data_IF_788962365645
#
_entry.id   IF_788962365645
#
_cell.length_a   1.000
_cell.length_b   1.000
_cell.length_c   1.000
_cell.angle_alpha   90.00
_cell.angle_beta   90.00
_cell.angle_gamma   90.00
#
_symmetry.space_group_name_H-M   'P 1'
#
loop_
_entity.id
_entity.type
_entity.pdbx_description
1 polymer ?
#
# COMPACT_ATOMS: atom_id res chain seq x y z
N UNK A 1 -69.34 -6.86 -23.52
CA UNK A 1 -68.53 -7.61 -23.55
C UNK A 1 -67.75 -8.15 -22.05
N UNK A 2 -68.00 -9.33 -21.37
CA UNK A 2 -67.30 -9.18 -20.46
C UNK A 2 -65.57 -9.29 -19.96
N UNK A 3 -65.48 -9.29 -18.61
CA UNK A 3 -63.91 -9.40 -18.62
C UNK A 3 -64.10 -10.79 -17.73
N UNK A 4 -63.19 -11.49 -17.92
CA UNK A 4 -63.08 -13.10 -17.05
C UNK A 4 -61.30 -13.06 -17.71
N UNK A 5 -60.98 -13.45 -16.49
CA UNK A 5 -60.10 -13.65 -15.43
C UNK A 5 -58.78 -13.35 -15.16
N UNK A 6 -58.16 -13.26 -13.63
CA UNK A 6 -57.02 -13.39 -13.04
C UNK A 6 -56.78 -14.89 -12.79
N UNK A 7 -55.73 -15.54 -13.25
CA UNK A 7 -55.05 -16.58 -12.51
C UNK A 7 -53.31 -16.23 -12.67
N UNK A 8 -52.67 -17.01 -12.41
CA UNK A 8 -52.51 -17.40 -11.08
C UNK A 8 -51.12 -17.55 -10.60
N UNK A 9 -50.34 -17.20 -9.18
CA UNK A 9 -48.68 -17.13 -9.02
C UNK A 9 -48.28 -18.55 -9.26
N UNK A 10 -47.36 -18.67 -9.67
CA UNK A 10 -46.66 -19.56 -9.75
C UNK A 10 -45.10 -19.88 -8.39
N UNK A 11 -45.07 -20.72 -7.95
CA UNK A 11 -44.54 -21.43 -6.57
C UNK A 11 -43.30 -20.91 -6.61
N UNK A 12 -42.42 -20.43 -5.51
CA UNK A 12 -41.04 -20.11 -5.14
C UNK A 12 -40.54 -21.85 -4.77
N UNK A 13 -39.13 -22.19 -5.00
CA UNK A 13 -38.18 -23.24 -4.35
C UNK A 13 -38.43 -23.52 -3.06
N UNK A 14 -38.64 -24.86 -2.28
CA UNK A 14 -38.57 -24.89 -1.02
C UNK A 14 -37.14 -25.24 -0.71
N UNK A 15 -36.23 -24.79 0.03
CA UNK A 15 -35.13 -25.17 0.50
C UNK A 15 -34.95 -26.65 0.69
N UNK A 16 -33.71 -27.08 0.18
CA UNK A 16 -33.03 -28.31 0.70
C UNK A 16 -32.65 -28.52 2.20
N UNK A 17 -33.16 -30.13 2.62
CA UNK A 17 -32.60 -29.76 4.24
C UNK A 17 -31.28 -30.31 4.36
N UNK A 18 -30.93 -29.48 5.45
CA UNK A 18 -29.58 -29.87 5.68
C UNK A 18 -29.39 -31.27 6.73
N UNK A 19 -28.55 -32.21 6.31
CA UNK A 19 -28.18 -33.22 7.25
C UNK A 19 -27.81 -33.31 8.46
N UNK A 20 -27.98 -33.78 9.68
CA UNK A 20 -27.68 -34.10 11.05
C UNK A 20 -26.68 -35.05 11.12
N UNK A 21 -25.50 -34.48 12.23
CA UNK A 21 -24.43 -35.29 12.51
C UNK A 21 -24.56 -36.65 13.37
N UNK A 22 -23.90 -37.64 13.13
CA UNK A 22 -24.13 -38.82 13.49
C UNK A 22 -22.68 -38.76 14.65
N UNK A 23 -23.26 -39.02 16.03
CA UNK A 23 -21.96 -38.89 17.24
C UNK A 23 -21.46 -40.33 17.32
N UNK A 24 -20.52 -40.45 17.40
CA UNK A 24 -19.22 -40.89 18.96
C UNK A 24 -18.63 -41.99 18.46
N UNK A 25 -17.61 -42.55 18.57
CA UNK A 25 -17.26 -42.46 19.74
C UNK A 25 -15.90 -41.57 20.19
N UNK A 26 -15.57 -40.86 21.43
CA UNK A 26 -14.60 -40.93 22.06
C UNK A 26 -13.33 -41.75 22.00
N UNK A 27 -11.95 -41.59 21.93
CA UNK A 27 -10.55 -41.90 22.20
C UNK A 27 -10.60 -40.98 23.52
N UNK A 28 -10.04 -41.64 24.71
CA UNK A 28 -9.31 -41.22 26.15
C UNK A 28 -7.88 -40.33 26.15
N UNK A 29 -7.49 -39.39 26.55
CA UNK A 29 -6.74 -38.49 26.79
C UNK A 29 -5.56 -39.43 27.19
N UNK A 30 -4.04 -39.50 26.28
CA UNK A 30 -3.09 -39.93 26.72
C UNK A 30 -1.73 -38.89 27.62
N UNK A 31 -1.79 -38.88 28.48
CA UNK A 31 -0.64 -37.78 29.14
C UNK A 31 0.18 -37.67 28.41
N UNK A 32 0.41 -36.13 29.12
CA UNK A 32 1.62 -35.02 28.41
C UNK A 32 3.20 -35.96 29.13
N UNK A 33 4.47 -35.60 28.77
CA UNK A 33 5.34 -36.14 29.33
C UNK A 33 6.01 -34.52 29.98
N UNK A 34 5.62 -34.53 31.04
CA UNK A 34 6.26 -33.19 31.72
C UNK A 34 8.12 -33.84 31.44
N UNK A 35 9.38 -32.71 31.57
CA UNK A 35 10.87 -32.93 31.79
C UNK A 35 10.93 -32.61 33.06
N UNK A 36 11.43 -33.86 34.07
CA UNK A 36 12.02 -33.22 35.24
C UNK A 36 13.08 -32.53 35.09
N UNK A 37 13.54 -31.49 35.73
CA UNK A 37 14.79 -31.17 36.45
C UNK A 37 15.77 -31.75 36.94
N UNK A 38 17.44 -31.79 36.21
CA UNK A 38 18.12 -32.29 36.82
C UNK A 38 19.41 -31.43 36.79
N UNK A 39 19.81 -31.72 38.13
CA UNK A 39 20.75 -30.05 38.50
C UNK A 39 22.09 -30.32 37.70
N UNK A 40 22.69 -29.26 37.99
CA UNK A 40 24.43 -28.62 38.13
C UNK A 40 25.02 -29.58 39.00
N UNK A 41 26.66 -29.61 39.14
CA UNK A 41 27.46 -28.93 39.62
C UNK A 41 28.42 -28.45 38.86
N UNK A 42 29.23 -27.16 38.93
CA UNK A 42 30.25 -26.67 39.57
C UNK A 42 31.71 -26.69 38.48
N UNK A 43 31.96 -25.49 37.96
CA UNK A 43 33.47 -25.43 37.65
C UNK A 43 34.05 -24.22 37.15
N UNK A 44 33.74 -23.26 37.93
CA UNK A 44 34.84 -21.52 37.39
C UNK A 44 35.77 -21.83 35.90
N UNK A 45 35.66 -20.20 35.62
CA UNK A 45 37.14 -20.19 35.37
C UNK A 45 36.58 -18.84 34.08
N UNK A 46 36.64 -17.53 34.37
CA UNK A 46 37.42 -16.23 33.96
C UNK A 46 37.80 -15.59 32.57
N UNK A 47 36.76 -14.57 33.11
CA UNK A 47 36.93 -13.32 31.74
C UNK A 47 35.99 -13.46 30.55
N UNK A 48 35.64 -12.28 30.73
CA UNK A 48 34.80 -11.57 29.89
C UNK A 48 35.76 -10.95 28.87
N UNK A 49 35.63 -10.55 27.94
CA UNK A 49 36.59 -9.15 27.13
C UNK A 49 35.63 -7.98 27.39
N UNK A 50 36.39 -6.91 27.42
CA UNK A 50 35.31 -5.42 27.84
C UNK A 50 34.61 -5.03 25.83
N UNK A 51 33.48 -5.12 26.27
CA UNK A 51 32.44 -4.00 25.31
C UNK A 51 33.60 -3.05 24.79
N UNK A 52 34.04 -2.96 23.68
CA UNK A 52 34.24 -1.68 22.86
C UNK A 52 33.63 -0.84 22.41
N UNK A 53 32.58 0.05 23.10
CA UNK A 53 32.46 1.53 23.03
C UNK A 53 33.23 2.14 22.03
N UNK A 54 32.74 2.39 20.52
CA UNK A 54 33.26 3.23 19.94
C UNK A 54 32.27 4.84 20.33
N UNK A 55 33.36 5.76 20.41
CA UNK A 55 33.15 6.61 20.42
C UNK A 55 32.86 7.23 19.08
N UNK A 56 31.66 7.12 18.41
CA UNK A 56 31.55 7.97 17.08
C UNK A 56 30.88 9.64 18.35
N UNK A 57 31.82 10.75 18.11
CA UNK A 57 31.47 12.24 18.21
C UNK A 57 30.77 13.05 17.13
N UNK A 58 29.01 12.52 17.33
CA UNK A 58 28.14 13.44 16.11
C UNK A 58 28.61 15.37 16.45
N UNK A 59 29.56 15.52 15.15
CA UNK A 59 29.91 16.88 15.10
C UNK A 59 28.55 17.52 14.88
N UNK A 60 27.86 18.34 15.64
CA UNK A 60 26.83 19.45 15.15
C UNK A 60 27.01 20.02 13.91
N UNK A 61 26.02 19.99 12.94
CA UNK A 61 25.85 21.01 12.63
C UNK A 61 24.31 21.59 12.44
N UNK A 62 23.53 21.88 12.45
CA UNK A 62 22.04 21.90 12.38
C UNK A 62 21.88 22.70 10.94
N UNK A 63 21.42 21.61 9.83
CA UNK A 63 21.10 21.50 9.01
C UNK A 63 19.16 22.07 9.42
N UNK A 64 18.09 22.66 9.27
CA UNK A 64 17.22 22.55 9.40
C UNK A 64 16.74 22.24 7.72
N UNK A 65 15.06 21.95 8.27
CA UNK A 65 13.90 21.55 7.23
C UNK A 65 13.94 20.63 5.84
N UNK A 66 13.60 19.99 6.09
CA UNK A 66 13.04 19.11 4.29
C UNK A 66 14.06 18.04 3.58
N UNK A 67 14.76 17.52 4.24
CA UNK A 67 15.29 16.44 3.57
C UNK A 67 14.66 15.04 4.39
N UNK A 68 13.67 14.49 4.14
CA UNK A 68 13.31 13.28 4.17
C UNK A 68 11.99 12.36 3.50
N UNK A 69 11.07 13.16 2.52
CA UNK A 69 9.87 12.77 2.00
C UNK A 69 10.11 11.52 1.22
N UNK A 70 9.79 10.41 1.69
CA UNK A 70 10.47 9.10 0.48
C UNK A 70 10.06 9.18 -0.92
N UNK A 71 9.23 9.78 -1.60
CA UNK A 71 9.08 10.25 -2.64
C UNK A 71 10.05 10.95 -3.62
N UNK A 72 10.50 11.73 -3.18
CA UNK A 72 12.06 12.57 -3.77
C UNK A 72 13.31 11.49 -3.90
N UNK A 73 13.27 10.31 -3.38
CA UNK A 73 14.23 9.54 -3.47
C UNK A 73 13.80 7.95 -3.94
N UNK A 74 12.71 7.96 -4.34
CA UNK A 74 12.11 6.74 -5.70
C UNK A 74 12.99 7.02 -6.85
N UNK A 75 13.63 6.07 -7.09
CA UNK A 75 14.14 5.38 -8.38
C UNK A 75 13.36 4.69 -9.21
N UNK A 76 12.27 4.90 -9.52
CA UNK A 76 11.64 3.84 -10.84
C UNK A 76 12.44 3.13 -11.52
N UNK A 77 11.73 2.21 -11.58
CA UNK A 77 12.54 1.48 -13.08
C UNK A 77 12.28 2.28 -14.17
N UNK A 78 13.22 2.13 -15.36
CA UNK A 78 13.32 3.56 -16.24
C UNK A 78 12.68 2.65 -17.29
N UNK A 79 11.24 3.13 -17.45
CA UNK A 79 9.97 2.49 -18.80
C UNK A 79 10.79 1.88 -20.21
N UNK A 80 12.07 2.95 -20.12
CA UNK A 80 12.47 2.34 -21.72
C UNK A 80 13.64 1.09 -21.61
N UNK A 81 13.85 0.81 -19.98
CA UNK A 81 14.32 -0.76 -20.27
C UNK A 81 13.56 -1.57 -19.93
N UNK A 82 12.31 -1.59 -20.24
CA UNK A 82 11.06 -2.41 -20.32
C UNK A 82 11.08 -3.40 -21.86
N UNK A 83 11.15 -4.88 -21.64
CA UNK A 83 11.78 -5.55 -23.28
C UNK A 83 10.90 -5.09 -24.43
N UNK A 84 11.56 -5.31 -25.46
CA UNK A 84 10.69 -4.53 -26.52
C UNK A 84 9.97 -5.85 -27.54
N UNK A 85 9.43 -5.91 -28.24
CA UNK A 85 8.85 -6.86 -29.32
C UNK A 85 9.65 -8.40 -29.50
N UNK A 86 8.82 -9.29 -29.87
CA UNK A 86 9.76 -10.62 -29.70
C UNK A 86 10.23 -10.68 -31.47
N UNK A 87 11.58 -11.45 -31.71
CA UNK A 87 11.48 -12.13 -32.63
C UNK A 87 10.97 -12.72 -33.92
N UNK A 88 9.15 -12.57 -34.09
CA UNK A 88 8.31 -13.77 -35.01
C UNK A 88 8.60 -14.72 -36.00
N UNK A 89 8.01 -15.79 -36.06
CA UNK A 89 8.79 -16.52 -36.71
C UNK A 89 7.30 -16.96 -37.65
N UNK A 90 6.32 -16.44 -37.31
CA UNK A 90 5.02 -16.60 -38.16
C UNK A 90 4.43 -14.84 -38.17
N UNK A 91 3.70 -14.97 -38.90
CA UNK A 91 2.37 -13.66 -38.95
C UNK A 91 1.22 -13.84 -39.59
N UNK A 92 -0.08 -13.74 -38.51
CA UNK A 92 -1.07 -13.86 -38.58
C UNK A 92 -1.97 -12.43 -38.38
N UNK A 93 -2.89 -12.03 -39.50
CA UNK A 93 -3.22 -10.43 -39.50
C UNK A 93 -4.76 -11.33 -40.14
N UNK A 94 -5.89 -10.36 -39.21
CA UNK A 94 -6.99 -10.40 -39.36
C UNK A 94 -7.57 -9.19 -40.63
N UNK A 95 -8.91 -8.92 -39.92
CA UNK A 95 -9.31 -7.84 -41.18
C UNK A 95 -10.03 -6.65 -40.30
N UNK A 96 -10.73 -6.08 -41.02
CA UNK A 96 -11.88 -4.61 -40.19
C UNK A 96 -12.58 -4.94 -39.41
N UNK A 97 -12.94 -6.27 -38.57
CA UNK A 97 -13.76 -6.68 -38.27
C UNK A 97 -14.15 -8.19 -37.27
N UNK A 98 -14.40 -8.28 -36.66
CA UNK A 98 -14.06 -9.19 -35.09
C UNK A 98 -14.03 -10.76 -35.97
N UNK A 99 -12.38 -10.98 -35.62
CA UNK A 99 -11.67 -12.51 -36.19
C UNK A 99 -11.50 -13.26 -34.91
N UNK A 100 -11.34 -14.34 -34.76
CA UNK A 100 -10.70 -14.86 -33.63
C UNK A 100 -9.21 -15.75 -34.22
N UNK A 101 -8.18 -15.29 -34.05
CA UNK A 101 -6.41 -15.89 -33.98
C UNK A 101 -6.09 -16.23 -33.73
N UNK A 102 -5.66 -17.40 -33.55
CA UNK A 102 -4.75 -18.36 -32.69
C UNK A 102 -3.35 -18.89 -32.93
N UNK A 103 -2.35 -18.09 -32.30
CA UNK A 103 -1.16 -18.78 -32.81
C UNK A 103 -0.46 -20.10 -32.51
N UNK A 104 0.51 -20.49 -32.91
CA UNK A 104 1.50 -22.10 -33.12
C UNK A 104 2.01 -21.97 -31.40
N UNK A 105 2.86 -22.68 -31.92
CA UNK A 105 4.08 -23.14 -30.66
C UNK A 105 5.42 -22.40 -31.09
N UNK A 106 5.74 -21.07 -31.95
CA UNK A 106 6.49 -20.91 -32.44
C UNK A 106 6.21 -19.55 -31.78
N UNK A 107 7.62 -18.45 -31.87
CA UNK A 107 7.04 -17.31 -31.41
C UNK A 107 6.04 -16.67 -32.81
N UNK A 108 4.88 -15.86 -32.67
CA UNK A 108 4.40 -15.41 -33.74
C UNK A 108 3.96 -13.71 -33.34
N UNK A 109 3.65 -13.31 -34.78
CA UNK A 109 2.69 -12.18 -34.49
C UNK A 109 1.65 -11.87 -35.01
N UNK A 110 0.42 -12.14 -34.38
CA UNK A 110 -0.81 -11.90 -34.31
C UNK A 110 -1.10 -10.58 -34.42
N UNK A 111 -1.99 -10.16 -35.14
CA UNK A 111 -2.58 -8.51 -35.93
C UNK A 111 -4.03 -9.25 -36.14
N UNK A 112 -4.59 -8.42 -35.07
CA UNK A 112 -6.62 -8.06 -34.92
C UNK A 112 -6.70 -7.17 -35.89
N UNK A 113 -6.68 -6.02 -36.25
CA UNK A 113 -6.36 -4.97 -37.29
C UNK A 113 -7.77 -3.94 -36.38
N UNK A 114 -8.98 -4.33 -37.22
CA UNK A 114 -10.44 -3.32 -36.27
C UNK A 114 -11.40 -4.63 -36.34
N UNK A 115 -12.19 -4.42 -35.38
CA UNK A 115 -12.98 -5.10 -34.63
C UNK A 115 -12.36 -5.60 -33.60
N UNK A 116 -13.88 -6.22 -32.38
CA UNK A 116 -13.33 -6.90 -31.39
C UNK A 116 -13.15 -8.10 -31.36
N UNK A 117 -11.89 -8.65 -31.49
CA UNK A 117 -11.11 -10.09 -31.68
C UNK A 117 -10.77 -10.46 -30.76
N UNK A 118 -10.81 -11.61 -30.49
CA UNK A 118 -10.25 -12.81 -29.71
C UNK A 118 -8.84 -13.33 -30.37
N UNK A 119 -7.81 -13.04 -29.73
CA UNK A 119 -6.85 -13.25 -29.98
C UNK A 119 -6.11 -14.08 -29.20
N UNK A 120 -5.25 -15.45 -29.69
CA UNK A 120 -4.62 -16.52 -28.37
C UNK A 120 -3.30 -16.98 -28.82
N UNK A 121 -2.10 -16.77 -27.90
CA UNK A 121 -0.77 -16.49 -28.13
C UNK A 121 -0.45 -18.16 -28.57
N UNK A 122 -1.04 -18.84 -27.47
CA UNK A 122 -0.41 -20.29 -27.21
C UNK A 122 0.87 -20.94 -26.55
N UNK A 123 1.93 -20.77 -26.86
CA UNK A 123 2.90 -21.14 -26.31
C UNK A 123 4.26 -20.23 -27.10
N UNK A 124 5.16 -19.90 -26.48
CA UNK A 124 6.13 -19.55 -26.85
C UNK A 124 6.06 -18.10 -26.85
N UNK A 125 7.33 -16.86 -26.96
CA UNK A 125 7.59 -15.35 -27.07
C UNK A 125 6.57 -14.95 -28.12
N UNK A 126 5.60 -14.45 -27.85
CA UNK A 126 4.53 -14.19 -29.02
C UNK A 126 4.57 -12.47 -29.10
N UNK A 127 4.19 -11.79 -30.28
CA UNK A 127 3.25 -10.32 -30.39
C UNK A 127 2.70 -10.50 -30.77
N UNK A 128 1.51 -10.15 -29.20
CA UNK A 128 -0.04 -9.72 -29.63
C UNK A 128 -0.51 -7.92 -29.95
N UNK A 129 -1.19 -8.02 -31.26
CA UNK A 129 -1.34 -6.47 -31.05
C UNK A 129 -3.20 -6.56 -31.28
N UNK A 130 -4.20 -6.03 -30.86
CA UNK A 130 -5.64 -6.45 -30.63
C UNK A 130 -5.82 -5.13 -31.97
N UNK A 131 -5.60 -3.83 -31.88
CA UNK A 131 -5.96 -3.51 -33.11
C UNK A 131 -5.17 -1.96 -33.08
N UNK A 132 -6.58 -0.93 -33.47
CA UNK A 132 -5.95 0.22 -34.58
C UNK A 132 -5.33 1.39 -33.65
N UNK A 133 -3.90 1.90 -33.84
CA UNK A 133 -3.02 2.29 -33.12
C UNK A 133 -3.89 3.94 -33.72
N UNK A 134 -4.89 4.53 -33.87
CA UNK A 134 -5.19 5.54 -34.09
C UNK A 134 -5.22 6.37 -33.31
N UNK A 135 -5.37 7.81 -33.33
CA UNK A 135 -5.83 8.86 -32.50
C UNK A 135 -7.22 9.58 -32.81
N UNK A 136 -7.67 8.57 -33.33
CA UNK A 136 -9.44 8.64 -33.26
C UNK A 136 -10.08 8.08 -31.98
N UNK A 137 -10.59 8.65 -31.23
CA UNK A 137 -11.47 7.95 -30.65
C UNK A 137 -13.09 7.95 -30.95
N UNK A 138 -12.98 5.84 -30.98
CA UNK A 138 -13.79 5.67 -31.21
C UNK A 138 -14.44 5.10 -30.19
N UNK A 139 -15.54 5.12 -29.93
CA UNK A 139 -16.29 4.80 -28.40
C UNK A 139 -15.99 3.52 -27.81
N UNK A 140 -15.99 3.50 -26.49
CA UNK A 140 -16.00 2.37 -25.42
C UNK A 140 -16.15 0.63 -26.12
N UNK A 141 -17.03 0.74 -27.01
CA UNK A 141 -17.20 -0.52 -27.40
C UNK A 141 -16.78 -1.01 -28.84
N UNK A 142 -15.94 -0.27 -29.62
CA UNK A 142 -15.42 -0.19 -30.97
C UNK A 142 -14.11 -0.76 -30.83
N UNK A 143 -13.32 -2.12 -31.08
CA UNK A 143 -12.01 -2.61 -31.19
C UNK A 143 -11.90 -3.30 -29.46
N UNK A 144 -12.86 -3.47 -28.77
CA UNK A 144 -12.81 -4.43 -27.34
C UNK A 144 -12.61 -5.79 -27.65
N UNK A 145 -10.79 -5.95 -27.46
CA UNK A 145 -10.09 -6.87 -27.71
C UNK A 145 -10.40 -8.05 -26.38
N UNK A 146 -10.46 -9.34 -26.73
CA UNK A 146 -9.65 -10.21 -25.45
C UNK A 146 -8.37 -11.30 -26.39
N UNK A 147 -7.56 -10.76 -25.19
CA UNK A 147 -6.40 -11.37 -25.66
C UNK A 147 -5.54 -12.10 -24.39
N UNK A 148 -5.35 -13.55 -25.29
CA UNK A 148 -4.17 -14.06 -24.53
C UNK A 148 -2.90 -14.41 -24.47
N UNK A 149 -1.63 -14.34 -24.02
CA UNK A 149 -0.51 -14.35 -24.20
C UNK A 149 -0.45 -15.99 -23.94
N UNK A 150 -1.03 -16.79 -22.84
CA UNK A 150 -0.66 -17.68 -22.43
C UNK A 150 1.02 -18.09 -21.52
N UNK A 151 1.80 -18.89 -22.43
CA UNK A 151 2.92 -19.37 -21.62
C UNK A 151 4.01 -18.37 -22.59
N UNK A 152 5.49 -18.26 -21.95
CA UNK A 152 6.42 -17.61 -22.24
C UNK A 152 5.89 -15.75 -22.73
N UNK A 153 7.08 -15.16 -22.37
CA UNK A 153 7.37 -13.97 -22.11
C UNK A 153 6.79 -13.55 -23.49
N UNK A 154 5.46 -12.97 -23.30
CA UNK A 154 4.81 -12.27 -24.56
C UNK A 154 5.05 -10.70 -24.48
N UNK A 155 4.60 -10.43 -25.29
CA UNK A 155 4.49 -8.67 -26.09
C UNK A 155 3.25 -8.14 -26.35
N UNK A 156 2.48 -7.76 -25.87
CA UNK A 156 0.90 -7.59 -25.81
C UNK A 156 0.53 -5.88 -26.12
N UNK A 157 -0.29 -5.81 -26.72
CA UNK A 157 -0.99 -4.05 -27.39
C UNK A 157 -2.25 -4.55 -27.50
N UNK A 158 -3.07 -3.70 -26.72
CA UNK A 158 -4.68 -3.84 -26.85
C UNK A 158 -4.78 -2.69 -27.84
N UNK A 159 -4.59 -1.49 -27.90
CA UNK A 159 -4.63 -0.20 -28.36
C UNK A 159 -5.58 0.74 -28.23
N UNK A 160 -6.76 0.24 -28.66
CA UNK A 160 -7.86 1.49 -28.53
C UNK A 160 -9.26 0.23 -27.89
N UNK A 161 -10.10 1.16 -26.77
CA UNK A 161 -10.88 0.41 -26.70
C UNK A 161 -10.84 -0.49 -25.62
N UNK A 162 -12.18 -0.88 -24.82
CA UNK A 162 -12.03 -1.68 -23.64
C UNK A 162 -10.92 -2.82 -23.68
N UNK A 163 -10.12 -3.24 -23.65
CA UNK A 163 -9.68 -4.55 -23.84
C UNK A 163 -9.38 -5.49 -22.75
N UNK A 164 -9.75 -6.43 -22.36
CA UNK A 164 -9.21 -7.48 -21.58
C UNK A 164 -8.08 -8.42 -21.83
N UNK A 165 -6.49 -8.29 -21.54
CA UNK A 165 -5.72 -9.10 -21.60
C UNK A 165 -4.78 -9.92 -20.18
N UNK A 166 -5.23 -11.20 -20.89
CA UNK A 166 -4.50 -12.29 -20.07
C UNK A 166 -2.88 -12.17 -20.45
N UNK A 167 -2.31 -12.19 -19.74
CA UNK A 167 -1.04 -11.34 -20.33
C UNK A 167 -0.30 -13.21 -20.15
N UNK A 168 -0.01 -14.17 -19.39
CA UNK A 168 -0.21 -16.12 -18.75
C UNK A 168 0.51 -15.99 -17.72
N UNK A 169 2.17 -16.61 -18.68
CA UNK A 169 2.36 -17.37 -17.66
C UNK A 169 4.20 -16.55 -18.01
N UNK A 170 5.09 -16.82 -17.26
CA UNK A 170 6.31 -16.31 -17.42
C UNK A 170 6.60 -14.75 -17.51
N UNK A 171 7.52 -14.07 -17.76
CA UNK A 171 7.83 -12.56 -17.39
C UNK A 171 7.01 -11.77 -18.96
N UNK A 172 5.82 -11.22 -18.97
CA UNK A 172 5.21 -10.76 -19.47
C UNK A 172 5.25 -9.68 -19.98
N UNK A 173 5.13 -8.69 -21.36
CA UNK A 173 4.63 -7.25 -21.02
C UNK A 173 2.74 -7.28 -21.59
N UNK A 174 2.77 -6.48 -21.36
CA UNK A 174 1.26 -6.07 -21.42
C UNK A 174 0.77 -4.67 -21.62
N UNK A 175 0.30 -3.65 -22.92
CA UNK A 175 -0.23 -2.57 -22.25
C UNK A 175 -1.74 -2.63 -23.29
N UNK A 176 -2.45 -1.39 -21.99
CA UNK A 176 -4.03 -1.48 -22.27
C UNK A 176 -3.88 -0.75 -23.71
N UNK A 177 -3.80 0.57 -23.27
CA UNK A 177 -3.89 2.11 -24.41
C UNK A 177 -4.36 3.07 -24.49
N UNK A 178 -5.88 2.31 -24.63
CA UNK A 178 -6.80 3.82 -24.93
C UNK A 178 -7.89 3.08 -23.96
N UNK A 179 -8.63 3.86 -23.61
CA UNK A 179 -10.31 3.48 -22.77
C UNK A 179 -9.91 2.75 -21.79
N UNK A 180 -11.21 1.83 -21.01
CA UNK A 180 -10.73 1.58 -19.84
C UNK A 180 -10.40 -0.20 -20.31
N UNK A 181 -9.05 -0.41 -19.96
CA UNK A 181 -8.87 -1.88 -20.25
C UNK A 181 -8.54 -2.56 -18.92
N UNK A 182 -8.67 -3.54 -18.82
CA UNK A 182 -8.64 -4.73 -17.75
C UNK A 182 -7.06 -5.32 -18.10
N UNK A 183 -6.42 -5.64 -17.17
CA UNK A 183 -4.57 -5.89 -17.41
C UNK A 183 -4.35 -7.37 -16.13
N UNK A 184 -4.48 -8.47 -16.58
CA UNK A 184 -3.69 -9.38 -15.73
C UNK A 184 -2.66 -9.86 -16.20
N UNK A 185 -1.22 -10.00 -15.09
CA UNK A 185 -0.26 -10.57 -15.37
C UNK A 185 0.20 -11.91 -15.17
N UNK A 186 -0.89 -12.58 -14.52
CA UNK A 186 -1.15 -13.69 -14.12
C UNK A 186 0.17 -14.84 -13.42
N UNK A 187 1.16 -15.25 -13.96
CA UNK A 187 2.67 -15.85 -13.28
C UNK A 187 3.66 -15.15 -13.76
N UNK A 188 4.32 -14.76 -13.02
CA UNK A 188 5.77 -14.15 -13.42
C UNK A 188 6.00 -12.64 -12.90
N UNK A 189 7.44 -12.15 -13.25
CA UNK A 189 7.47 -10.53 -13.61
C UNK A 189 7.35 -10.10 -14.35
N UNK A 190 5.81 -9.68 -14.16
CA UNK A 190 5.11 -9.13 -15.29
C UNK A 190 5.39 -7.66 -15.46
N UNK A 191 5.14 -7.13 -16.97
CA UNK A 191 5.48 -5.12 -16.38
C UNK A 191 3.89 -4.93 -17.58
N UNK A 192 2.91 -4.39 -16.58
CA UNK A 192 1.91 -3.76 -17.50
C UNK A 192 1.40 -2.28 -17.66
N UNK A 193 1.42 -1.94 -18.17
CA UNK A 193 0.83 -0.18 -18.81
C UNK A 193 -0.78 -0.19 -19.03
N UNK A 194 -1.37 0.87 -18.32
CA UNK A 194 -2.53 1.29 -18.84
C UNK A 194 -2.47 2.11 -19.80
N UNK A 195 -1.68 3.26 -19.93
CA UNK A 195 -1.68 4.03 -21.12
C UNK A 195 -2.95 5.13 -20.63
N UNK A 196 -3.94 5.38 -21.31
CA UNK A 196 -4.63 6.50 -21.53
C UNK A 196 -6.08 5.83 -21.00
N UNK A 197 -6.85 5.84 -19.66
CA UNK A 197 -7.75 5.29 -19.62
C UNK A 197 -8.09 4.98 -17.93
N UNK A 198 -9.45 4.88 -17.50
CA UNK A 198 -10.00 4.37 -15.98
C UNK A 198 -9.40 2.75 -16.32
N UNK A 199 -8.20 2.13 -15.63
CA UNK A 199 -7.86 0.94 -16.26
C UNK A 199 -8.17 0.29 -15.04
N UNK A 200 -7.77 -0.94 -14.91
CA UNK A 200 -7.45 -1.90 -13.98
C UNK A 200 -6.17 -3.49 -13.73
N UNK A 201 -5.49 -3.05 -13.40
CA UNK A 201 -4.04 -3.59 -13.60
C UNK A 201 -4.02 -4.61 -12.47
N UNK A 202 -3.84 -6.28 -12.75
CA UNK A 202 -3.66 -7.29 -11.57
C UNK A 202 -1.94 -7.79 -11.81
N UNK A 203 -1.05 -7.74 -11.25
CA UNK A 203 0.47 -8.63 -11.39
C UNK A 203 -0.40 -9.94 -11.23
N UNK A 204 -0.67 -9.85 -10.16
CA UNK A 204 -1.06 -11.40 -10.31
C UNK A 204 -2.92 -12.31 -10.88
N UNK A 205 -2.91 -13.85 -10.78
CA UNK A 205 -3.94 -13.98 -11.16
C UNK A 205 -5.46 -13.69 -10.22
N UNK A 206 -6.22 -13.58 -10.97
CA UNK A 206 -7.74 -13.59 -10.62
C UNK A 206 -8.27 -15.09 -9.70
N UNK A 207 -7.75 -16.27 -9.54
CA UNK A 207 -7.91 -17.38 -9.57
C UNK A 207 -7.33 -17.85 -7.66
N UNK A 208 -7.53 -17.24 -7.18
CA UNK A 208 -7.05 -17.48 -4.85
C UNK A 208 -6.82 -18.94 -5.12
N UNK A 209 -7.18 -19.74 -5.95
CA UNK A 209 -6.93 -20.96 -5.47
C UNK A 209 -5.77 -22.10 -6.53
N UNK A 210 -5.43 -21.52 -7.18
CA UNK A 210 -4.13 -22.04 -8.78
C UNK A 210 -2.85 -21.18 -7.98
N UNK A 211 -2.50 -20.64 -6.97
CA UNK A 211 -1.51 -20.41 -6.36
C UNK A 211 -0.37 -19.84 -7.59
N UNK A 212 -0.94 -18.67 -7.72
CA UNK A 212 0.01 -17.51 -8.52
C UNK A 212 0.05 -16.20 -8.00
N UNK A 213 0.70 -16.36 -6.92
CA UNK A 213 1.27 -14.54 -6.35
C UNK A 213 2.37 -14.16 -6.75
N UNK A 214 3.39 -15.10 -7.35
CA UNK A 214 4.67 -14.70 -7.66
C UNK A 214 5.47 -14.26 -8.94
N UNK A 215 5.88 -12.85 -8.33
CA UNK A 215 6.31 -12.59 -9.62
C UNK A 215 7.34 -11.22 -8.92
N UNK A 216 7.20 -10.47 -9.58
CA UNK A 216 7.86 -8.72 -9.13
C UNK A 216 7.36 -7.79 -10.00
N UNK A 217 6.48 -7.44 -9.67
CA UNK A 217 5.63 -6.62 -10.78
C UNK A 217 5.84 -5.35 -11.33
N UNK A 218 5.20 -5.29 -12.19
CA UNK A 218 5.59 -3.39 -12.67
C UNK A 218 4.56 -2.64 -13.04
N UNK A 219 3.45 -2.35 -12.67
CA UNK A 219 2.05 -1.68 -12.91
C UNK A 219 2.50 -0.41 -12.81
N UNK A 220 1.88 0.14 -14.03
CA UNK A 220 1.72 1.71 -14.58
C UNK A 220 0.29 2.04 -14.91
N UNK A 221 -0.02 2.67 -14.53
CA UNK A 221 -1.41 3.19 -14.89
C UNK A 221 -1.81 4.03 -15.66
N UNK A 222 -0.80 4.99 -15.71
CA UNK A 222 -0.46 6.30 -16.29
C UNK A 222 -1.57 7.81 -16.37
N UNK A 223 -2.73 7.51 -16.99
CA UNK A 223 -3.34 9.17 -17.39
C UNK A 223 -4.94 8.55 -16.97
N UNK A 224 -5.40 8.63 -16.13
CA UNK A 224 -7.16 8.25 -15.37
C UNK A 224 -7.16 7.99 -14.34
N UNK A 225 -8.24 7.52 -13.98
CA UNK A 225 -8.49 6.85 -12.89
C UNK A 225 -8.27 5.37 -12.56
N UNK A 226 -7.33 4.74 -11.76
CA UNK A 226 -7.04 3.43 -12.14
C UNK A 226 -6.74 3.11 -11.07
N UNK A 227 -6.67 1.59 -11.11
CA UNK A 227 -7.31 0.51 -9.93
C UNK A 227 -5.71 -0.62 -10.44
N UNK A 228 -5.23 -0.53 -9.58
CA UNK A 228 -3.50 -1.12 -9.20
C UNK A 228 -3.70 -2.09 -8.21
N UNK A 229 -3.22 -3.84 -8.23
CA UNK A 229 -3.32 -4.62 -7.35
C UNK A 229 -1.84 -5.03 -7.59
N UNK A 230 -0.77 -5.18 -6.37
CA UNK A 230 0.29 -6.22 -6.77
C UNK A 230 0.52 -7.97 -6.36
N UNK A 231 -0.29 -7.87 -5.27
CA UNK A 231 -0.82 -8.97 -4.53
C UNK A 231 -0.17 -9.84 -3.32
N UNK A 232 0.86 -10.34 -4.41
CA UNK A 232 2.22 -11.18 -3.17
C UNK A 232 3.85 -10.95 -4.08
N UNK A 233 4.46 -10.55 -3.15
CA UNK A 233 6.07 -10.03 -3.50
C UNK A 233 6.25 -8.95 -3.39
N UNK A 234 7.36 -8.28 -3.94
CA UNK A 234 8.20 -6.97 -3.89
C UNK A 234 7.52 -6.28 -4.95
N UNK A 235 6.54 -5.83 -5.49
CA UNK A 235 6.00 -5.06 -6.50
C UNK A 235 6.48 -3.75 -6.63
N UNK A 236 5.90 -2.93 -8.06
CA UNK A 236 5.82 -1.79 -7.66
C UNK A 236 4.63 -0.96 -8.56
N UNK A 237 4.31 -0.04 -7.82
CA UNK A 237 3.03 -0.15 -8.69
C UNK A 237 2.73 1.76 -8.79
N UNK A 238 2.63 2.55 -9.56
CA UNK A 238 2.72 3.61 -10.11
C UNK A 238 1.24 3.66 -10.62
N UNK A 239 0.62 4.86 -9.75
CA UNK A 239 -0.98 5.33 -10.24
C UNK A 239 -0.97 6.24 -11.01
N UNK A 240 -0.10 7.32 -11.32
CA UNK A 240 -0.19 8.64 -12.35
C UNK A 240 -0.97 10.14 -12.82
N UNK A 241 -1.64 10.28 -13.65
CA UNK A 241 -2.12 10.99 -13.62
C UNK A 241 -3.88 10.69 -13.22
N UNK A 242 -4.49 11.45 -12.14
CA UNK A 242 -5.40 11.03 -11.69
C UNK A 242 -5.74 10.47 -10.45
N UNK A 243 -7.24 9.93 -9.95
CA UNK A 243 -7.71 9.26 -8.34
C UNK A 243 -7.33 8.05 -8.84
N UNK A 244 -6.28 7.66 -8.09
CA UNK A 244 -5.92 5.86 -8.20
C UNK A 244 -6.17 5.44 -7.10
N UNK A 245 -6.66 3.61 -7.03
CA UNK A 245 -6.82 3.03 -5.95
C UNK A 245 -5.74 1.81 -6.07
N UNK A 246 -4.40 1.97 -5.52
CA UNK A 246 -3.15 1.18 -5.69
C UNK A 246 -3.37 0.49 -4.34
N UNK A 247 -3.01 -0.83 -4.37
CA UNK A 247 -2.62 -2.05 -3.30
C UNK A 247 -1.63 -2.52 -3.63
N UNK A 248 -0.69 -2.73 -2.78
CA UNK A 248 0.29 -3.54 -2.80
C UNK A 248 0.20 -5.14 -2.28
N UNK A 249 -0.13 -5.32 -1.41
CA UNK A 249 -0.27 -6.87 -1.35
C UNK A 249 0.13 -7.36 -0.16
N UNK A 250 1.10 -8.32 -0.43
CA UNK A 250 2.22 -8.75 0.11
C UNK A 250 3.62 -8.74 0.26
N UNK A 251 4.22 -9.02 1.22
CA UNK A 251 5.92 -8.68 1.17
C UNK A 251 6.02 -7.08 1.12
N UNK A 252 7.22 -6.48 0.35
CA UNK A 252 8.04 -4.94 0.91
C UNK A 252 7.53 -4.11 -0.43
N UNK A 253 6.23 -3.34 -0.67
CA UNK A 253 6.24 -2.64 -2.50
C UNK A 253 6.67 -1.49 -2.16
N UNK A 254 6.62 -1.08 -3.29
CA UNK A 254 7.05 0.29 -4.05
C UNK A 254 5.97 0.99 -4.61
N UNK A 255 5.08 1.94 -3.51
CA UNK A 255 3.50 2.81 -4.26
C UNK A 255 3.76 4.16 -4.39
N UNK A 256 3.71 4.40 -5.54
CA UNK A 256 3.43 6.22 -6.06
C UNK A 256 2.38 6.34 -6.75
N UNK A 257 1.68 7.28 -5.67
CA UNK A 257 0.28 8.15 -6.63
C UNK A 257 0.34 8.65 -7.58
N UNK A 258 1.36 9.94 -7.56
CA UNK A 258 1.92 10.71 -8.28
C UNK A 258 0.75 11.78 -8.61
N UNK A 259 0.21 11.92 -9.27
CA UNK A 259 -0.90 13.04 -9.29
C UNK A 259 -2.56 13.19 -9.16
N UNK A 260 -2.92 13.61 -8.24
CA UNK A 260 -4.31 13.36 -7.91
C UNK A 260 -4.47 13.15 -6.48
N UNK A 261 -5.77 12.97 -5.93
CA UNK A 261 -6.47 12.43 -4.65
C UNK A 261 -6.21 10.94 -4.89
N UNK A 262 -5.35 10.13 -4.08
CA UNK A 262 -5.14 8.79 -4.17
C UNK A 262 -5.51 8.12 -3.14
N UNK A 263 -5.07 6.76 -3.20
CA UNK A 263 -5.71 5.67 -1.93
C UNK A 263 -5.19 4.63 -1.94
N UNK A 264 -3.92 4.60 -1.32
CA UNK A 264 -2.81 3.77 -1.31
C UNK A 264 -2.84 2.86 -0.03
N UNK A 265 -2.61 1.58 -0.34
CA UNK A 265 -2.78 0.21 0.98
C UNK A 265 -1.91 -0.50 0.23
N UNK A 266 -0.35 -0.39 1.95
CA UNK A 266 0.40 -1.15 1.83
C UNK A 266 0.30 -3.05 1.82
N UNK A 267 -0.44 -2.95 2.91
CA UNK A 267 -1.00 -4.02 3.11
C UNK A 267 -0.26 -4.72 4.17
N UNK A 268 0.63 -5.64 3.89
CA UNK A 268 1.09 -7.13 4.69
C UNK A 268 2.93 -7.07 4.11
N UNK A 269 3.92 -6.39 4.91
CA UNK A 269 4.82 -5.55 4.24
C UNK A 269 6.22 -4.87 4.54
N UNK A 270 6.91 -4.39 4.28
CA UNK A 270 7.30 -3.05 4.84
C UNK A 270 7.57 -2.38 3.37
N UNK A 271 6.53 -1.18 3.33
CA UNK A 271 6.44 -0.59 2.22
C UNK A 271 6.66 0.61 2.71
N UNK A 272 7.00 1.00 0.95
CA UNK A 272 7.18 2.30 0.44
C UNK A 272 6.40 3.45 -0.20
N UNK A 273 5.69 3.53 -0.05
CA UNK A 273 4.26 5.04 -0.36
C UNK A 273 4.88 6.11 -0.66
N UNK A 274 4.73 6.93 -1.45
CA UNK A 274 4.50 7.95 -1.88
C UNK A 274 3.15 8.53 -2.34
N UNK A 275 2.21 9.37 -2.04
CA UNK A 275 1.38 10.23 -2.07
C UNK A 275 0.93 10.55 -3.65
N UNK A 276 1.95 12.45 -3.39
CA UNK A 276 2.56 12.75 -4.76
C UNK A 276 1.97 14.38 -4.67
N UNK A 277 1.22 14.11 -5.57
CA UNK A 277 0.57 15.85 -5.58
C UNK A 277 -1.02 15.67 -5.57
N UNK A 278 -1.45 15.74 -4.28
CA UNK A 278 -3.43 16.40 -4.55
C UNK A 278 -3.77 15.65 -3.02
N UNK A 279 -4.85 15.15 -2.55
CA UNK A 279 -5.34 15.25 -1.17
C UNK A 279 -5.37 13.75 -1.24
N UNK A 280 -4.24 13.17 -0.23
CA UNK A 280 -3.96 11.31 -0.68
C UNK A 280 -4.12 11.00 0.86
N UNK A 281 -4.90 9.51 0.57
CA UNK A 281 -5.60 8.76 1.88
C UNK A 281 -4.13 7.59 1.76
N UNK A 282 -3.43 7.00 2.79
CA UNK A 282 -2.22 6.55 2.91
C UNK A 282 -2.52 5.47 4.02
N UNK A 283 -2.36 4.19 3.96
CA UNK A 283 -2.59 3.01 4.28
C UNK A 283 -1.00 2.05 4.82
N UNK A 284 -0.56 2.14 5.55
CA UNK A 284 0.97 1.20 5.94
C UNK A 284 0.24 -0.23 5.50
N UNK A 285 -0.36 -0.76 6.57
CA UNK A 285 -0.66 -1.99 7.06
C UNK A 285 -2.57 -1.97 6.57
N UNK A 286 -3.00 -3.09 6.16
CA UNK A 286 -4.75 -3.64 7.19
C UNK A 286 -4.43 -3.75 8.48
N UNK A 287 -5.62 -3.59 8.91
CA UNK A 287 -6.21 -3.37 10.35
C UNK A 287 -6.15 -5.10 11.18
N UNK A 288 -5.74 -6.09 9.87
CA UNK A 288 -6.51 -7.23 9.91
C UNK A 288 -5.61 -8.47 10.18
N UNK A 289 -4.73 -8.53 10.00
CA UNK A 289 -3.62 -9.34 9.55
C UNK A 289 -2.25 -9.32 9.68
N UNK A 290 -1.93 -8.80 11.22
CA UNK A 290 -1.37 -8.66 11.72
C UNK A 290 -1.05 -10.60 12.69
N UNK A 291 -0.29 -11.15 11.62
CA UNK A 291 -0.01 -12.86 11.55
C UNK A 291 1.60 -12.72 11.59
N UNK A 292 1.95 -12.77 11.32
CA UNK A 292 4.03 -12.70 11.15
C UNK A 292 4.45 -12.15 12.18
N UNK A 293 5.51 -12.41 12.64
CA UNK A 293 6.44 -12.18 13.86
C UNK A 293 7.78 -11.08 13.37
N UNK A 294 7.61 -10.63 12.31
CA UNK A 294 8.47 -9.83 11.43
C UNK A 294 8.32 -8.25 12.16
N UNK A 295 8.76 -7.60 12.07
CA UNK A 295 8.83 -5.87 12.19
C UNK A 295 8.38 -5.49 10.75
N UNK A 296 6.95 -5.19 10.65
CA UNK A 296 6.96 -4.44 9.16
C UNK A 296 6.97 -2.93 8.98
N UNK A 297 8.33 -2.54 8.65
CA UNK A 297 8.38 -0.86 8.78
C UNK A 297 7.90 -0.23 7.49
N UNK A 298 7.14 0.43 7.88
CA UNK A 298 6.76 1.25 6.51
C UNK A 298 7.16 2.76 6.35
N UNK A 299 7.39 3.05 5.52
CA UNK A 299 8.05 4.57 4.85
C UNK A 299 6.60 5.08 4.20
N UNK A 300 5.82 5.99 4.58
CA UNK A 300 5.00 6.86 4.18
C UNK A 300 5.58 8.32 4.27
N UNK A 301 5.13 8.47 2.57
CA UNK A 301 5.20 10.14 2.74
C UNK A 301 3.64 10.60 1.83
N UNK A 302 2.93 11.77 2.49
CA UNK A 302 2.14 12.30 1.37
C UNK A 302 2.64 13.65 0.27
N UNK A 303 3.03 14.20 0.56
CA UNK A 303 4.20 14.87 -0.07
C UNK A 303 3.52 15.99 -0.49
N UNK A 304 2.31 16.36 -1.33
CA UNK A 304 1.67 17.92 -1.73
C UNK A 304 0.64 17.75 -1.49
N UNK A 305 -0.38 18.61 -0.85
CA UNK A 305 -1.91 18.08 -0.06
C UNK A 305 -2.26 18.25 0.89
N UNK A 306 -3.48 18.28 1.28
CA UNK A 306 -3.72 17.80 2.69
C UNK A 306 -4.10 16.40 3.16
N UNK A 307 -2.86 15.82 3.18
CA UNK A 307 -2.98 13.89 3.37
C UNK A 307 -3.79 13.71 4.59
N UNK A 308 -4.28 12.36 4.60
CA UNK A 308 -4.43 11.51 5.49
C UNK A 308 -3.31 9.90 5.81
N UNK A 309 -2.57 10.06 7.05
CA UNK A 309 -2.01 9.29 6.56
C UNK A 309 -1.79 8.27 7.76
N UNK A 310 -1.91 6.74 7.92
CA UNK A 310 -1.73 6.04 8.63
C UNK A 310 -1.15 5.06 8.72
N UNK A 311 -0.41 4.92 9.42
CA UNK A 311 0.35 3.51 9.91
C UNK A 311 -0.03 2.34 10.11
N UNK A 312 -0.51 2.44 11.09
CA UNK A 312 -1.22 1.07 11.52
C UNK A 312 -0.47 0.26 12.79
N UNK A 313 0.13 -0.77 12.52
CA UNK A 313 1.14 -1.61 13.73
C UNK A 313 2.22 -1.23 12.94
N UNK A 314 3.27 -1.92 14.11
CA UNK A 314 4.73 -2.02 13.90
C UNK A 314 5.30 -0.10 13.72
N UNK A 315 6.50 -0.14 13.51
CA UNK A 315 7.28 0.99 14.33
C UNK A 315 7.66 1.92 12.41
N UNK A 316 7.08 2.99 12.81
CA UNK A 316 6.62 3.74 11.70
C UNK A 316 7.35 4.74 10.99
N UNK A 317 7.53 5.30 9.71
CA UNK A 317 7.73 6.39 9.70
C UNK A 317 7.05 7.45 8.63
N UNK A 318 6.24 8.28 9.32
CA UNK A 318 5.94 9.11 8.25
C UNK A 318 5.75 10.41 8.01
N UNK A 319 5.29 11.17 6.70
CA UNK A 319 5.77 12.42 6.57
C UNK A 319 4.94 12.73 5.70
N UNK A 320 4.01 14.08 6.54
CA UNK A 320 2.80 14.71 5.91
C UNK A 320 3.45 15.42 4.28
N UNK A 321 4.34 16.62 4.72
CA UNK A 321 5.04 16.85 3.91
C UNK A 321 4.57 18.39 3.45
N UNK A 322 4.48 18.87 2.39
CA UNK A 322 3.65 20.48 1.92
C UNK A 322 1.95 20.45 2.10
N UNK A 323 1.37 20.94 2.93
CA UNK A 323 -0.12 20.30 3.54
C UNK A 323 -0.79 21.51 4.67
N UNK A 324 -1.55 20.26 4.85
CA UNK A 324 -2.50 20.71 6.46
C UNK A 324 -2.83 18.98 6.33
N UNK A 325 -2.08 18.44 7.35
CA UNK A 325 -1.71 16.86 7.02
C UNK A 325 -2.43 16.09 8.40
N UNK A 326 -2.82 14.85 8.48
CA UNK A 326 -3.12 14.51 9.24
C UNK A 326 -2.87 12.69 9.53
N UNK A 327 -1.52 12.54 10.00
CA UNK A 327 -0.64 11.77 10.61
C UNK A 327 -1.34 10.99 11.91
N UNK A 328 -1.22 9.47 11.78
CA UNK A 328 -1.69 8.33 12.89
C UNK A 328 -0.68 7.21 12.58
N UNK A 329 0.37 7.17 13.99
CA UNK A 329 1.56 6.39 13.81
C UNK A 329 0.99 5.02 13.99
N UNK A 330 -0.39 4.71 15.04
CA UNK A 330 -1.18 3.52 15.21
C UNK A 330 0.19 2.64 16.32
N UNK A 331 0.12 1.43 16.24
CA UNK A 331 0.94 0.94 17.46
C UNK A 331 2.42 0.29 16.92
N UNK A 332 3.10 1.37 17.84
CA UNK A 332 4.64 0.87 17.58
C UNK A 332 5.35 2.23 17.97
N UNK A 333 6.66 2.07 18.28
CA UNK A 333 7.44 3.57 18.10
C UNK A 333 7.63 4.06 16.82
N UNK A 334 6.92 5.35 17.13
CA UNK A 334 6.48 5.81 15.43
C UNK A 334 7.36 7.13 14.96
N UNK A 335 7.74 7.68 13.77
CA UNK A 335 8.40 8.84 13.72
C UNK A 335 7.23 9.34 12.63
N UNK A 336 6.99 10.35 13.38
CA UNK A 336 6.03 11.37 12.57
C UNK A 336 6.18 12.71 11.79
N UNK A 337 6.70 13.34 11.07
CA UNK A 337 6.95 14.45 10.59
C UNK A 337 5.27 15.17 10.06
N UNK A 338 5.01 16.45 10.40
CA UNK A 338 3.99 17.45 9.44
C UNK A 338 4.73 17.80 8.45
N UNK A 339 5.50 19.10 8.32
CA UNK A 339 6.18 19.60 6.98
C UNK A 339 5.64 21.16 7.06
N UNK A 340 5.12 21.35 5.93
CA UNK A 340 4.69 22.90 5.83
C UNK A 340 3.22 22.83 6.22
N UNK A 341 2.75 23.13 7.01
CA UNK A 341 0.76 23.75 7.36
C UNK A 341 0.67 23.47 8.82
N UNK A 342 -0.91 23.31 9.00
CA UNK A 342 -1.52 23.09 9.64
C UNK A 342 -1.42 21.61 10.35
N UNK A 343 -0.43 20.39 10.58
CA UNK A 343 -0.35 19.70 10.56
C UNK A 343 -0.76 18.74 12.31
N UNK A 344 -1.61 17.60 11.84
CA UNK A 344 -2.22 16.74 12.90
C UNK A 344 -1.48 15.63 13.19
N UNK A 345 -1.15 15.44 14.52
CA UNK A 345 -0.11 14.47 14.90
C UNK A 345 -0.25 13.81 16.02
N UNK A 346 -0.46 12.00 15.63
CA UNK A 346 -0.78 12.03 16.60
C UNK A 346 -0.47 9.85 16.96
N UNK A 347 0.66 10.07 17.46
CA UNK A 347 1.54 8.77 17.81
C UNK A 347 1.04 7.41 18.33
N UNK A 348 -0.40 7.59 18.66
CA UNK A 348 -1.13 6.78 19.07
C UNK A 348 -0.68 5.84 20.76
N UNK A 349 -0.01 4.70 20.56
CA UNK A 349 0.64 3.93 21.07
C UNK A 349 2.26 3.44 21.19
N UNK A 350 2.37 3.42 22.00
CA UNK A 350 4.06 3.09 21.73
C UNK A 350 4.77 4.56 22.17
N UNK A 351 6.02 4.32 21.77
CA UNK A 351 7.23 5.09 21.86
C UNK A 351 7.46 6.34 20.83
N UNK A 352 6.93 7.07 20.33
CA UNK A 352 6.43 8.51 19.15
C UNK A 352 7.55 8.90 19.10
N UNK A 353 8.20 9.84 18.29
CA UNK A 353 8.75 10.51 18.02
C UNK A 353 7.99 11.29 17.28
N UNK A 354 7.79 12.76 17.16
CA UNK A 354 6.74 13.84 16.58
C UNK A 354 7.49 14.80 16.48
N UNK A 355 7.53 15.45 15.09
CA UNK A 355 8.06 16.63 14.67
C UNK A 355 6.99 17.18 14.39
N UNK A 356 6.42 18.58 13.98
CA UNK A 356 5.24 19.47 13.46
C UNK A 356 5.86 19.98 12.45
N UNK A 357 6.72 21.12 12.33
CA UNK A 357 7.02 21.76 11.06
C UNK A 357 6.95 23.04 11.38
N UNK A 358 6.75 23.54 10.02
CA UNK A 358 6.38 24.75 10.03
C UNK A 358 4.73 25.31 10.24
N UNK A 359 4.44 26.49 10.46
CA UNK A 359 2.80 26.72 11.14
C UNK A 359 2.59 26.28 12.38
N UNK A 360 0.72 26.04 12.38
CA UNK A 360 0.72 25.74 13.30
C UNK A 360 0.38 24.13 13.63
N UNK A 361 0.89 23.36 14.33
CA UNK A 361 0.30 22.03 14.50
C UNK A 361 -0.28 21.78 15.73
N UNK A 362 -0.88 20.29 15.94
CA UNK A 362 -1.81 19.93 16.50
C UNK A 362 -1.06 18.31 17.39
N UNK A 363 -0.51 18.82 18.42
CA UNK A 363 0.54 17.16 18.94
C UNK A 363 -0.84 16.50 19.95
N UNK A 364 -0.84 15.32 19.68
CA UNK A 364 -2.08 14.86 20.02
C UNK A 364 -1.76 14.01 21.49
N UNK A 365 -2.01 13.94 22.66
CA UNK A 365 -1.68 13.67 24.09
C UNK A 365 -3.16 13.12 24.34
N UNK A 366 -2.99 11.70 24.10
CA UNK A 366 -4.10 10.67 24.43
C UNK A 366 -3.66 10.39 26.32
N UNK A 367 -4.17 9.22 27.06
CA UNK A 367 -4.11 8.79 27.98
C UNK A 367 -3.60 7.23 27.66
N UNK A 368 -3.15 6.93 26.73
CA UNK A 368 -2.66 5.45 25.97
C UNK A 368 -1.32 4.64 26.53
N UNK A 369 -0.88 3.99 26.49
CA UNK A 369 0.30 3.93 26.10
C UNK A 369 1.66 4.34 25.69
N UNK A 370 3.06 4.43 26.14
CA UNK A 370 3.69 4.81 25.63
C UNK A 370 4.33 6.48 25.58
N UNK A 371 5.06 6.68 25.08
CA UNK A 371 6.15 8.56 25.57
C UNK A 371 6.11 8.95 24.87
N UNK A 372 5.49 10.14 23.58
CA UNK A 372 5.55 11.22 22.51
C UNK A 372 6.77 12.28 23.17
N UNK A 373 7.65 11.95 22.11
CA UNK A 373 9.32 13.14 22.17
C UNK A 373 8.39 13.99 21.21
N UNK A 374 8.70 15.40 21.40
CA UNK A 374 7.96 16.21 20.57
C UNK A 374 9.14 17.01 20.18
N UNK A 375 10.07 17.36 19.16
CA UNK A 375 10.71 18.13 18.64
C UNK A 375 11.41 19.56 19.03
N UNK A 376 10.51 19.84 18.60
CA UNK A 376 10.26 21.24 17.74
C UNK A 376 9.02 22.43 18.18
N UNK A 377 8.21 21.58 19.22
CA UNK A 377 7.20 22.75 19.63
C UNK A 377 7.37 24.25 19.87
N UNK A 378 6.94 25.17 18.83
CA UNK A 378 6.99 26.36 18.98
C UNK A 378 5.64 27.04 20.11
N UNK A 379 5.68 27.49 21.05
CA UNK A 379 4.88 28.24 22.08
C UNK A 379 4.41 29.45 21.29
N UNK A 380 3.09 29.24 21.29
CA UNK A 380 2.09 30.23 21.05
C UNK A 380 1.61 29.99 19.71
N UNK A 381 2.37 29.29 19.08
CA UNK A 381 2.23 28.50 17.25
C UNK A 381 1.17 27.55 17.36
N UNK A 382 1.94 26.56 18.22
CA UNK A 382 1.13 24.76 18.35
C UNK A 382 0.53 25.16 19.34
N UNK A 383 -0.28 23.81 19.57
CA UNK A 383 -0.73 23.07 20.45
C UNK A 383 -0.88 21.88 20.99
N UNK A 384 -0.56 21.56 22.23
CA UNK A 384 -1.04 20.18 22.70
C UNK A 384 -2.51 19.54 22.73
N UNK A 385 -2.84 19.08 22.32
CA UNK A 385 -4.22 18.26 22.33
C UNK A 385 -4.50 17.34 23.12
N UNK A 386 -5.46 17.78 24.18
CA UNK A 386 -5.79 16.64 25.35
C UNK A 386 -6.99 15.73 24.83
N UNK A 387 -6.64 14.56 24.98
CA UNK A 387 -7.84 13.81 24.43
C UNK A 387 -8.38 12.82 26.09
N UNK A 388 -9.19 11.57 26.01
CA UNK A 388 -9.28 10.86 27.03
C UNK A 388 -9.38 11.16 28.26
N UNK A 389 -10.55 12.66 28.54
CA UNK A 389 -11.08 13.46 29.40
C UNK A 389 -9.21 13.89 30.07
N UNK A 390 -8.58 13.88 29.36
CA UNK A 390 -7.36 15.05 30.07
C UNK A 390 -7.82 16.11 29.61
N UNK A 391 -7.52 16.60 30.81
CA UNK A 391 -7.71 18.59 30.84
C UNK A 391 -5.67 19.15 31.72
N UNK A 392 -5.77 20.61 31.59
CA UNK A 392 -4.86 21.03 31.38
C UNK A 392 -4.88 20.93 33.14
N UNK A 393 -6.04 20.81 34.03
CA UNK A 393 -5.71 21.13 35.38
C UNK A 393 -5.17 19.71 36.16
N UNK A 394 -5.33 18.20 35.17
CA UNK A 394 -4.43 16.76 35.51
C UNK A 394 -3.52 16.72 35.31
N UNK A 395 -2.74 17.85 34.85
CA UNK A 395 -1.44 17.37 33.93
C UNK A 395 -0.57 17.94 35.18
N UNK A 396 1.05 17.32 34.73
CA UNK A 396 2.03 17.26 35.58
C UNK A 396 3.14 18.08 35.23
N UNK A 397 3.49 19.20 34.74
CA UNK A 397 4.56 19.52 33.70
C UNK A 397 5.86 20.36 34.65
N UNK A 398 7.03 19.16 34.55
CA UNK A 398 8.40 18.98 35.11
C UNK A 398 9.37 19.54 34.41
N UNK A 399 10.44 20.43 34.55
CA UNK A 399 11.29 20.55 33.84
C UNK A 399 12.70 19.66 34.36
N UNK A 400 13.14 18.85 33.65
CA UNK A 400 14.23 17.65 33.69
C UNK A 400 15.58 18.15 32.99
N UNK A 401 16.58 18.64 33.49
CA UNK A 401 17.91 19.21 32.59
C UNK A 401 17.19 20.13 31.30
N UNK A 402 17.42 19.87 30.52
CA UNK A 402 17.09 20.70 29.25
C UNK A 402 15.48 20.25 28.20
N UNK A 403 15.07 19.21 28.88
CA UNK A 403 13.59 18.86 28.75
C UNK A 403 12.62 19.15 29.64
N UNK A 404 11.28 19.41 28.85
CA UNK A 404 10.10 19.34 29.64
C UNK A 404 9.26 18.25 29.95
N UNK A 405 9.04 17.47 31.07
CA UNK A 405 8.20 16.49 30.64
C UNK A 405 6.64 17.00 31.20
N UNK A 406 5.68 16.01 30.42
CA UNK A 406 4.36 16.48 30.70
C UNK A 406 3.34 15.58 30.94
N UNK A 407 3.07 14.95 32.24
CA UNK A 407 2.62 13.69 32.63
C UNK A 407 0.87 14.18 33.45
N UNK A 408 0.80 12.79 33.91
CA UNK A 408 -0.58 13.09 34.94
C UNK A 408 -0.32 12.90 36.19
N UNK A 409 -1.12 14.22 36.77
CA UNK A 409 -0.62 14.73 38.28
C UNK A 409 -1.23 13.85 38.92
N UNK A 410 -0.59 13.26 40.06
CA UNK A 410 -0.55 12.32 41.37
C UNK A 410 -0.23 10.51 40.58
N UNK A 411 0.25 10.66 39.67
CA UNK A 411 0.51 9.21 39.24
C UNK A 411 1.92 9.32 38.24
N UNK A 412 2.98 8.40 37.80
CA UNK A 412 4.17 8.45 37.45
C UNK A 412 4.24 8.56 36.16
N UNK A 413 2.83 8.60 35.02
CA UNK A 413 2.89 8.53 33.93
C UNK A 413 3.50 9.49 33.30
N UNK A 414 4.47 9.71 32.38
CA UNK A 414 4.89 10.80 31.60
C UNK A 414 3.89 10.76 30.25
N UNK A 415 3.35 11.59 29.37
CA UNK A 415 2.28 11.28 28.55
C UNK A 415 3.54 11.98 27.13
N UNK A 416 4.41 13.09 27.35
CA UNK A 416 5.12 13.48 26.74
C UNK A 416 6.17 14.38 27.41
N UNK A 417 7.65 14.29 26.04
CA UNK A 417 8.46 15.01 26.09
C UNK A 417 9.02 16.08 25.20
N UNK A 418 9.12 17.49 25.65
CA UNK A 418 8.98 18.45 24.97
C UNK A 418 10.63 18.64 24.77
N UNK A 419 11.43 19.20 23.95
CA UNK A 419 12.52 19.39 23.71
C UNK A 419 12.88 20.71 23.45
N UNK A 420 13.61 21.21 23.91
CA UNK A 420 13.80 22.85 23.47
C UNK A 420 13.12 24.03 24.33
N UNK A 421 11.96 23.09 25.03
CA UNK A 421 11.11 23.87 25.52
C UNK A 421 10.79 24.00 26.71
N UNK A 422 11.24 25.27 27.81
CA UNK A 422 10.76 25.14 29.21
C UNK A 422 9.76 25.35 29.89
N UNK A 423 10.06 24.22 30.53
CA UNK A 423 8.68 23.90 31.61
C UNK A 423 7.69 25.55 32.12
N UNK A 424 8.39 26.33 32.39
CA UNK A 424 7.82 27.23 33.01
C UNK A 424 7.03 28.49 32.08
N UNK A 425 7.34 28.04 30.33
CA UNK A 425 6.77 28.99 29.39
C UNK A 425 5.73 27.97 28.94
N UNK A 426 5.16 26.76 29.06
CA UNK A 426 4.17 26.69 28.99
C UNK A 426 2.72 26.87 30.05
N UNK A 427 1.84 27.26 29.14
CA UNK A 427 1.04 27.53 29.96
C UNK A 427 -0.48 27.13 29.37
N UNK A 428 -1.87 27.31 29.75
CA UNK A 428 -3.12 26.95 29.51
C UNK A 428 -3.53 27.29 28.17
N UNK A 429 -2.90 28.05 27.60
CA UNK A 429 -3.04 28.80 25.84
C UNK A 429 -3.08 27.73 25.16
N UNK A 430 -1.65 27.10 25.30
CA UNK A 430 -1.01 25.69 24.24
C UNK A 430 -1.55 24.42 24.85
N UNK A 431 -2.58 24.32 25.16
CA UNK A 431 -3.59 23.26 25.02
C UNK A 431 -4.93 23.16 24.66
N UNK A 432 -5.25 22.68 23.76
CA UNK A 432 -6.94 22.35 23.77
C UNK A 432 -7.48 21.01 23.97
N UNK A 433 -8.71 20.90 23.85
CA UNK A 433 -9.68 19.45 24.45
C UNK A 433 -10.45 19.37 23.58
N UNK A 434 -10.35 18.31 22.85
CA UNK A 434 -11.63 18.12 22.14
C UNK A 434 -12.47 16.88 22.40
#
# INVERSE_FOLDING_TARGET
>A
PSPTPSGTPTPMPSGSPSPTPSGSPSPTPSESPSPTPSESPAGAGTGAPPLQIGEETPTNSPVAVAEDCICDRLNLPDRTSIPAANIAENTLTGTDGQDTLTGSNTNDNINGLNGSDLLIGLFSSDNIYGGFASSISVGSDVDSDTIFGNENNDYILGHAGDDIIYAGKDDDRAIGGKDSDLIWGDKGSDTLLGDEGDDTLFGGNSEASEGDFTGKDLLFGDSGSDVLYGEESEDTLVGGDGSDTVQGGKDSDLICGDAGSDLLFGDLGSDTMCGGDGDDTIFGDNDIIATDNSSQQDYLCGSRGSDLILGNEDADRLCGGDGSDTLYGGKGDDSLTGGSGDDWLMGDSGNNTLQGGSDRDYFVLNSGEGINVISDFSKGEDLLVLTGGLTFYRLRIVQENSTTLIGIAGTNRVLAILNGVQASAIEQQDFTVI
#
